data_IF_105179100293
#
_entry.id   IF_105179100293
#
_cell.length_a   1.000
_cell.length_b   1.000
_cell.length_c   1.000
_cell.angle_alpha   90.00
_cell.angle_beta   90.00
_cell.angle_gamma   90.00
#
_symmetry.space_group_name_H-M   'P 1'
#
loop_
_entity.id
_entity.type
_entity.pdbx_description
1 polymer ?
#
# COMPACT_ATOMS: atom_id res chain seq x y z
N UNK A 1 -22.44 11.67 -15.61
CA UNK A 1 -21.60 11.49 -17.43
C UNK A 1 -23.04 11.24 -17.88
N UNK A 2 -23.66 11.83 -19.22
CA UNK A 2 -24.22 11.22 -20.20
C UNK A 2 -23.89 10.55 -21.39
N UNK A 3 -23.72 9.16 -21.20
CA UNK A 3 -23.57 8.35 -22.65
C UNK A 3 -25.20 8.04 -23.23
N UNK A 4 -25.06 8.42 -24.64
CA UNK A 4 -26.17 8.11 -25.28
C UNK A 4 -27.60 8.41 -25.19
N UNK A 5 -27.33 9.63 -24.77
CA UNK A 5 -28.41 10.62 -24.06
C UNK A 5 -29.33 10.51 -22.76
N UNK A 6 -28.75 9.40 -22.12
CA UNK A 6 -28.82 8.28 -20.59
C UNK A 6 -27.77 9.28 -19.83
N UNK A 7 -28.23 9.94 -19.08
CA UNK A 7 -27.54 10.24 -17.55
C UNK A 7 -27.21 8.79 -16.93
N UNK A 8 -25.75 8.70 -16.53
CA UNK A 8 -25.37 7.90 -16.26
C UNK A 8 -24.79 8.55 -14.60
N UNK A 9 -25.89 7.85 -13.49
CA UNK A 9 -25.62 7.84 -12.26
C UNK A 9 -25.09 6.51 -11.50
N UNK A 10 -23.87 7.11 -10.82
CA UNK A 10 -23.55 5.84 -9.86
C UNK A 10 -23.71 6.16 -8.47
N UNK A 11 -25.16 5.55 -7.79
CA UNK A 11 -25.94 5.52 -6.44
C UNK A 11 -24.67 5.40 -5.29
N UNK A 12 -24.36 6.71 -4.65
CA UNK A 12 -23.65 6.11 -3.31
C UNK A 12 -24.46 6.05 -2.07
N UNK A 13 -24.28 5.28 -1.28
CA UNK A 13 -25.26 5.12 0.33
C UNK A 13 -24.27 5.29 1.57
N UNK A 14 -24.36 6.31 2.30
CA UNK A 14 -24.16 6.71 3.59
C UNK A 14 -24.80 5.36 5.01
N UNK A 15 -25.36 4.93 4.50
CA UNK A 15 -26.62 4.02 5.25
C UNK A 15 -25.68 3.24 5.92
N UNK A 16 -25.21 3.15 7.47
CA UNK A 16 -24.37 2.77 8.48
C UNK A 16 -24.25 1.38 7.98
N UNK A 17 -25.11 -0.11 7.56
CA UNK A 17 -25.11 -1.02 7.48
C UNK A 17 -24.11 -1.50 6.20
N UNK A 18 -23.76 -0.86 5.40
CA UNK A 18 -22.98 -0.81 3.98
C UNK A 18 -21.62 -0.13 4.11
N UNK A 19 -21.04 0.51 5.34
CA UNK A 19 -20.04 1.22 5.56
C UNK A 19 -18.85 0.29 6.07
N UNK A 20 -18.22 0.28 4.70
CA UNK A 20 -16.54 -0.52 5.00
C UNK A 20 -15.75 0.21 5.91
N UNK A 21 -15.53 -0.45 7.24
CA UNK A 21 -15.05 0.11 8.36
C UNK A 21 -13.42 -0.58 7.65
N UNK A 22 -12.24 0.56 6.75
CA UNK A 22 -10.60 0.42 6.37
C UNK A 22 -10.30 0.00 7.44
N UNK A 23 -10.23 0.43 8.53
CA UNK A 23 -9.02 0.15 9.66
C UNK A 23 -9.26 -0.99 11.02
N UNK A 24 -10.62 -1.37 10.83
CA UNK A 24 -10.84 -2.64 11.70
C UNK A 24 -11.88 -3.24 11.05
N UNK A 25 -11.40 -4.89 11.12
CA UNK A 25 -12.48 -5.40 11.29
C UNK A 25 -13.63 -5.34 12.47
N UNK A 26 -15.04 -5.40 12.18
CA UNK A 26 -15.70 -5.36 13.52
C UNK A 26 -15.89 -6.81 14.15
N UNK A 27 -15.42 -8.17 13.33
CA UNK A 27 -16.21 -9.24 13.67
C UNK A 27 -14.96 -9.60 14.87
N UNK A 28 -13.69 -9.65 14.15
CA UNK A 28 -11.99 -9.90 15.10
C UNK A 28 -11.68 -9.33 15.56
N UNK A 29 -11.97 -7.79 15.20
CA UNK A 29 -10.83 -6.68 15.17
C UNK A 29 -9.31 -6.26 14.89
N UNK A 30 -9.50 -7.22 14.06
CA UNK A 30 -8.34 -7.40 12.86
C UNK A 30 -7.67 -5.79 12.11
N UNK A 31 -6.65 -5.21 12.41
CA UNK A 31 -6.51 -4.12 11.83
C UNK A 31 -5.53 -4.36 10.57
N UNK A 32 -5.59 -2.91 9.74
CA UNK A 32 -4.49 -3.06 8.26
C UNK A 32 -3.22 -2.80 9.08
N UNK A 33 -2.43 -3.89 8.30
CA UNK A 33 -0.60 -3.68 8.55
C UNK A 33 0.21 -2.35 8.88
N UNK A 34 0.81 -1.69 10.02
CA UNK A 34 1.37 -0.82 9.97
C UNK A 34 2.78 -0.32 8.77
N UNK A 35 2.48 0.60 8.55
CA UNK A 35 3.89 0.93 7.37
C UNK A 35 4.45 2.49 8.08
N UNK A 36 5.71 1.69 8.24
CA UNK A 36 7.06 3.23 8.81
C UNK A 36 7.68 2.94 7.65
N UNK A 37 8.39 4.35 7.37
CA UNK A 37 9.29 4.99 6.30
C UNK A 37 10.82 4.93 7.49
N UNK A 38 10.42 5.33 8.69
CA UNK A 38 12.02 4.98 10.17
C UNK A 38 11.21 4.12 11.17
N UNK A 39 12.36 3.71 12.06
CA UNK A 39 11.96 2.25 12.93
C UNK A 39 11.27 2.91 13.93
N UNK A 40 11.63 4.53 14.16
CA UNK A 40 10.51 4.64 15.18
C UNK A 40 9.87 6.38 14.82
N UNK A 41 9.47 6.30 13.54
CA UNK A 41 9.20 7.09 12.44
C UNK A 41 7.30 7.53 12.87
N UNK A 42 6.55 7.89 11.77
CA UNK A 42 4.84 7.99 11.83
C UNK A 42 4.18 6.59 10.95
N UNK A 43 3.29 5.57 11.35
CA UNK A 43 2.82 5.03 11.41
C UNK A 43 1.68 5.16 10.46
N UNK A 44 1.69 4.50 8.92
CA UNK A 44 0.99 4.54 8.33
C UNK A 44 -0.06 3.66 8.25
N UNK A 45 -1.86 3.30 8.34
CA UNK A 45 -1.97 2.12 8.43
C UNK A 45 -3.78 2.92 7.92
N UNK A 46 -4.26 1.74 6.81
CA UNK A 46 -5.42 2.09 5.84
C UNK A 46 -5.33 2.74 4.94
N UNK A 47 -6.41 3.34 4.50
CA UNK A 47 -6.08 4.05 3.09
C UNK A 47 -4.89 5.36 2.77
N UNK A 48 -4.53 5.55 1.68
CA UNK A 48 -3.68 6.63 1.35
C UNK A 48 -4.60 7.71 2.51
N UNK A 49 -3.08 8.30 3.21
CA UNK A 49 -3.67 10.29 3.59
C UNK A 49 -2.90 11.39 3.50
N UNK A 50 -2.91 10.77 1.65
CA UNK A 50 -1.73 11.82 1.32
C UNK A 50 -1.00 11.26 0.79
N UNK A 51 0.66 12.27 0.76
CA UNK A 51 1.70 11.40 0.75
C UNK A 51 2.58 11.35 1.97
N UNK A 52 2.60 10.59 2.15
CA UNK A 52 3.89 9.66 3.09
C UNK A 52 4.79 10.39 3.21
N UNK A 53 5.75 10.22 2.23
CA UNK A 53 7.30 10.31 1.64
C UNK A 53 7.72 11.35 0.97
N UNK A 54 8.46 12.46 0.90
CA UNK A 54 8.96 13.01 -0.68
C UNK A 54 11.07 12.01 -0.88
N UNK A 55 11.14 11.92 -2.01
CA UNK A 55 12.50 11.41 -2.55
C UNK A 55 12.60 12.06 -3.22
N UNK A 56 14.18 13.09 -3.47
CA UNK A 56 14.64 12.71 -4.84
C UNK A 56 15.40 12.02 -5.32
N UNK A 57 15.91 11.88 -6.52
CA UNK A 57 16.88 10.84 -7.57
C UNK A 57 17.48 11.61 -8.69
N UNK A 58 18.35 10.95 -9.37
CA UNK A 58 18.91 11.40 -10.83
C UNK A 58 18.20 10.62 -11.60
N UNK A 59 18.09 10.88 -12.59
CA UNK A 59 17.64 9.60 -13.87
C UNK A 59 18.90 8.60 -13.96
N UNK A 60 19.99 8.86 -13.79
CA UNK A 60 21.01 7.64 -13.61
C UNK A 60 21.49 7.32 -12.50
N UNK A 61 20.85 7.37 -11.11
CA UNK A 61 20.76 7.24 -10.33
C UNK A 61 19.51 6.00 -9.70
N UNK A 62 19.90 5.05 -8.93
CA UNK A 62 18.61 4.29 -8.49
C UNK A 62 18.58 4.92 -6.93
N UNK A 63 16.62 4.64 -6.72
CA UNK A 63 16.42 5.07 -5.47
C UNK A 63 16.23 4.24 -4.43
N UNK A 64 16.55 3.76 -3.55
CA UNK A 64 16.62 2.91 -2.04
C UNK A 64 15.05 3.24 -1.65
N UNK A 65 14.15 2.18 -1.56
CA UNK A 65 12.66 2.50 -0.98
C UNK A 65 13.19 1.48 0.05
N UNK A 66 12.99 2.19 1.97
CA UNK A 66 12.90 0.88 3.01
C UNK A 66 11.62 1.84 3.65
N UNK A 67 10.90 0.55 4.20
CA UNK A 67 9.60 0.32 4.96
C UNK A 67 10.31 -0.48 6.32
N UNK A 68 9.23 -0.27 7.33
CA UNK A 68 9.48 -1.31 8.90
C UNK A 68 7.71 -1.96 8.71
N UNK A 69 7.53 -2.76 8.30
CA UNK A 69 6.00 -3.18 8.80
C UNK A 69 5.75 -3.98 9.62
N UNK A 70 4.30 -4.13 10.30
CA UNK A 70 4.17 -4.94 11.74
C UNK A 70 2.72 -4.90 11.53
N UNK A 71 2.35 -6.25 11.73
CA UNK A 71 1.07 -6.78 11.74
C UNK A 71 0.35 -6.70 13.18
N UNK A 72 -0.40 -6.95 13.63
CA UNK A 72 -1.08 -7.59 15.25
C UNK A 72 -1.69 -8.85 14.57
N UNK A 73 -2.10 -9.47 13.45
CA UNK A 73 -1.28 -10.99 13.43
C UNK A 73 -3.05 -11.79 13.94
N UNK A 74 -3.63 -11.12 13.83
CA UNK A 74 -4.99 -11.55 13.97
C UNK A 74 -5.79 -12.00 12.87
N UNK A 75 -5.85 -13.69 13.20
CA UNK A 75 -6.96 -14.25 12.26
C UNK A 75 -7.94 -14.60 13.03
N UNK A 76 -9.04 -14.77 11.69
CA UNK A 76 -10.12 -15.68 12.37
C UNK A 76 -9.59 -16.79 12.73
N UNK A 77 -10.45 -17.74 13.72
CA UNK A 77 -10.15 -19.21 14.29
C UNK A 77 -10.42 -20.04 12.88
N UNK A 78 -11.57 -20.15 12.00
CA UNK A 78 -11.55 -20.75 10.68
C UNK A 78 -11.01 -20.72 9.91
N UNK A 79 -9.47 -19.77 9.65
CA UNK A 79 -9.06 -19.01 8.86
C UNK A 79 -7.79 -20.31 8.51
N UNK A 80 -7.67 -20.64 7.05
CA UNK A 80 -6.88 -21.89 6.70
C UNK A 80 -5.37 -21.46 7.14
N UNK A 81 -4.82 -22.30 7.34
CA UNK A 81 -2.95 -22.15 8.15
C UNK A 81 -2.86 -21.79 6.67
N UNK A 82 -1.56 -20.45 6.67
CA UNK A 82 -0.82 -20.16 5.45
C UNK A 82 0.68 -19.84 6.34
N UNK A 83 1.52 -19.90 5.64
CA UNK A 83 2.50 -19.78 6.05
C UNK A 83 3.32 -18.41 5.70
N UNK A 84 2.33 -17.70 5.23
CA UNK A 84 2.52 -16.18 4.52
C UNK A 84 3.03 -15.28 6.02
N UNK A 85 4.20 -14.58 5.19
CA UNK A 85 4.62 -13.55 6.45
C UNK A 85 3.50 -12.74 6.77
N UNK A 86 3.78 -11.86 8.67
CA UNK A 86 2.43 -11.40 9.41
C UNK A 86 2.06 -10.50 8.52
N UNK A 87 3.16 -9.45 7.31
CA UNK A 87 3.04 -8.63 6.38
C UNK A 87 3.68 -8.87 5.39
N UNK A 88 3.25 -8.53 3.90
CA UNK A 88 3.94 -7.92 2.98
C UNK A 88 3.45 -6.54 2.34
N UNK A 89 4.50 -6.41 1.32
CA UNK A 89 4.51 -5.07 0.84
C UNK A 89 4.65 -5.56 -0.96
N UNK A 90 3.78 -4.65 -1.96
CA UNK A 90 3.95 -4.42 -3.16
C UNK A 90 4.08 -2.82 -3.46
N UNK A 91 5.36 -2.55 -4.14
CA UNK A 91 5.13 -1.62 -4.73
C UNK A 91 4.89 -1.34 -6.35
N UNK A 92 4.06 -0.12 -6.75
CA UNK A 92 3.78 -0.14 -7.65
C UNK A 92 3.98 1.51 -8.10
N UNK A 93 4.01 2.23 -9.67
CA UNK A 93 4.10 3.19 -10.14
C UNK A 93 2.32 3.82 -10.36
N UNK A 94 2.22 4.59 -9.45
CA UNK A 94 0.62 5.21 -8.98
C UNK A 94 0.55 6.54 -9.97
N UNK A 95 1.61 7.54 -10.83
CA UNK A 95 1.27 8.56 -11.17
C UNK A 95 2.42 8.36 -11.68
N UNK A 96 3.24 8.91 -12.79
CA UNK A 96 4.06 9.68 -13.49
C UNK A 96 4.79 9.66 -15.03
N UNK A 97 4.88 10.31 -15.58
CA UNK A 97 5.72 10.69 -16.86
C UNK A 97 6.23 8.77 -17.78
N UNK A 98 7.70 8.64 -17.20
CA UNK A 98 7.67 7.15 -17.46
C UNK A 98 7.50 6.02 -16.75
N UNK A 99 8.60 5.04 -17.06
CA UNK A 99 8.23 3.45 -16.61
C UNK A 99 9.09 3.84 -14.97
N UNK A 100 8.76 2.97 -14.30
CA UNK A 100 9.08 2.58 -13.00
C UNK A 100 9.89 1.42 -12.68
N UNK A 101 10.76 0.97 -12.62
CA UNK A 101 11.15 -0.59 -12.88
C UNK A 101 11.69 -0.51 -11.17
N UNK A 102 11.53 -1.49 -10.71
CA UNK A 102 12.00 -1.96 -9.19
C UNK A 102 12.56 -3.09 -9.10
N UNK A 103 13.60 -3.57 -8.69
CA UNK A 103 14.55 -4.44 -8.65
C UNK A 103 13.90 -5.66 -8.05
N UNK A 104 12.96 -5.51 -7.28
CA UNK A 104 11.64 -6.37 -6.40
C UNK A 104 10.39 -5.79 -6.45
N UNK A 105 9.40 -5.54 -7.01
CA UNK A 105 8.54 -4.69 -6.72
C UNK A 105 7.63 -5.44 -5.32
N UNK A 106 8.16 -6.93 -5.13
CA UNK A 106 7.51 -7.67 -3.40
C UNK A 106 8.77 -8.00 -2.90
N UNK A 107 9.58 -6.86 -2.38
CA UNK A 107 10.65 -6.96 -1.27
C UNK A 107 9.79 -8.36 -0.11
N UNK A 108 11.20 -9.22 0.21
CA UNK A 108 11.11 -10.25 0.98
C UNK A 108 11.21 -9.52 2.64
N UNK A 109 10.39 -9.43 3.49
CA UNK A 109 10.64 -9.05 4.97
C UNK A 109 11.65 -9.85 5.18
N UNK A 110 12.70 -8.84 5.99
CA UNK A 110 13.79 -9.73 7.41
C UNK A 110 12.68 -10.00 8.40
N UNK A 111 13.52 -10.76 9.50
CA UNK A 111 13.82 -10.36 11.24
C UNK A 111 13.12 -9.67 11.77
N UNK A 112 13.46 -8.52 11.64
CA UNK A 112 13.46 -7.05 12.10
C UNK A 112 12.06 -6.01 11.46
N UNK A 113 11.22 -6.80 10.85
CA UNK A 113 10.21 -6.53 9.72
C UNK A 113 10.41 -5.43 8.52
N UNK A 114 11.78 -5.08 8.40
CA UNK A 114 12.03 -4.23 7.05
C UNK A 114 12.17 -4.96 6.04
N UNK A 115 12.09 -4.25 5.31
CA UNK A 115 11.95 -4.33 3.66
C UNK A 115 12.46 -3.63 2.95
N UNK A 116 12.96 -3.54 2.07
CA UNK A 116 13.89 -2.89 0.67
C UNK A 116 13.91 -3.53 -0.17
N UNK A 117 14.12 -2.05 -1.24
CA UNK A 117 13.89 -2.44 -2.50
C UNK A 117 14.69 -1.34 -3.32
N UNK A 118 15.40 -1.75 -4.78
CA UNK A 118 15.57 -0.32 -4.83
C UNK A 118 15.17 0.01 -6.62
N UNK A 119 14.59 1.43 -6.78
CA UNK A 119 13.58 1.89 -7.69
C UNK A 119 14.41 2.68 -8.92
N UNK A 120 14.11 2.60 -9.96
CA UNK A 120 14.74 3.19 -11.00
C UNK A 120 13.84 3.68 -12.26
N UNK A 121 13.95 5.09 -12.41
CA UNK A 121 13.29 5.95 -13.52
C UNK A 121 13.59 5.91 -15.14
N UNK A 122 12.38 6.16 -16.13
CA UNK A 122 13.05 5.73 -17.08
C UNK A 122 12.95 7.27 -17.80
N UNK A 123 12.55 8.54 -16.85
CA UNK A 123 12.53 9.73 -17.66
C UNK A 123 12.56 10.53 -16.32
N UNK A 124 13.15 12.18 -16.15
CA UNK A 124 12.77 13.06 -15.59
C UNK A 124 11.43 13.03 -15.12
N UNK A 125 11.41 14.01 -13.90
CA UNK A 125 9.77 14.55 -13.81
C UNK A 125 9.18 13.80 -12.00
N UNK A 126 8.01 14.36 -12.05
CA UNK A 126 7.39 13.85 -11.03
C UNK A 126 6.88 12.58 -10.88
N UNK A 127 6.98 11.61 -10.10
CA UNK A 127 6.09 10.19 -10.29
C UNK A 127 5.58 10.23 -8.66
N UNK A 128 4.45 9.19 -8.27
CA UNK A 128 3.64 8.83 -7.40
C UNK A 128 3.59 7.18 -7.47
N UNK A 129 4.77 6.72 -6.41
CA UNK A 129 5.06 5.65 -6.16
C UNK A 129 3.33 5.09 -4.85
N UNK A 130 2.68 3.60 -5.21
CA UNK A 130 2.10 3.26 -4.33
C UNK A 130 2.53 2.34 -3.40
N UNK A 131 3.07 1.74 -2.43
CA UNK A 131 3.04 0.94 -1.64
C UNK A 131 1.43 0.42 -0.66
N UNK A 132 1.55 -0.76 -1.32
CA UNK A 132 0.09 -1.27 -0.87
C UNK A 132 1.22 -2.60 -0.06
N UNK A 133 0.23 -2.54 1.17
CA UNK A 133 0.98 -3.70 2.59
C UNK A 133 -0.75 -4.18 2.30
N UNK A 134 -0.39 -5.45 2.78
CA UNK A 134 -1.55 -6.37 3.22
C UNK A 134 -0.90 -7.90 4.10
N UNK A 135 -2.01 -7.59 5.05
CA UNK A 135 -1.41 -8.76 6.31
C UNK A 135 -0.99 -10.71 5.86
N UNK A 136 -1.12 -11.40 6.42
CA UNK A 136 -1.07 -12.64 6.44
C UNK A 136 -2.48 -13.01 5.13
N UNK A 137 -3.27 -12.76 5.52
CA UNK A 137 -4.45 -12.98 4.55
C UNK A 137 -4.24 -12.76 3.16
N UNK A 138 -2.97 -11.63 2.99
CA UNK A 138 -3.16 -11.69 0.89
C UNK A 138 -3.72 -10.37 0.22
N UNK A 139 -3.56 -10.61 -1.06
CA UNK A 139 -4.11 -9.93 -1.56
C UNK A 139 -5.48 -9.92 -1.55
N UNK A 140 -6.40 -8.60 -0.70
CA UNK A 140 -8.11 -8.79 -1.26
C UNK A 140 -8.43 -9.33 0.07
N UNK A 141 -7.77 -9.37 0.98
CA UNK A 141 -7.65 -9.60 3.12
C UNK A 141 -9.17 -11.19 2.99
N UNK A 142 -8.80 -11.92 2.02
CA UNK A 142 -9.24 -13.33 2.13
C UNK A 142 -11.26 -13.38 1.99
N UNK A 143 -11.68 -12.18 1.72
CA UNK A 143 -13.07 -11.62 1.72
C UNK A 143 -13.31 -10.45 2.76
N UNK A 144 -12.05 -10.66 3.45
CA UNK A 144 -12.77 -9.39 4.98
C UNK A 144 -12.63 -7.99 4.09
N UNK A 145 -13.49 -7.31 4.61
CA UNK A 145 -13.36 -5.77 4.14
C UNK A 145 -12.55 -4.84 4.54
N UNK A 146 -11.42 -5.12 5.18
CA UNK A 146 -10.37 -4.78 5.43
C UNK A 146 -9.42 -5.64 5.07
N UNK A 147 -8.31 -6.08 5.25
CA UNK A 147 -6.96 -5.03 6.30
C UNK A 147 -5.49 -4.77 5.48
N UNK A 148 -5.92 -4.13 4.30
CA UNK A 148 -4.49 -3.24 3.57
C UNK A 148 -4.40 -1.31 4.08
N UNK A 149 -3.04 -1.64 3.78
CA UNK A 149 -2.68 -0.25 3.87
C UNK A 149 -1.68 0.24 2.51
N UNK A 150 -2.47 1.45 2.27
CA UNK A 150 -1.81 1.79 1.31
C UNK A 150 -1.12 3.41 1.38
N UNK A 151 0.04 3.37 1.12
CA UNK A 151 0.94 4.63 0.96
C UNK A 151 1.35 4.94 -0.03
N UNK A 152 1.34 6.16 -0.33
CA UNK A 152 1.60 7.15 -1.79
C UNK A 152 2.98 7.51 -1.10
N UNK A 153 4.07 7.75 -2.21
CA UNK A 153 5.00 8.50 -1.96
C UNK A 153 5.63 9.08 -3.21
N UNK A 154 5.90 10.81 -2.92
CA UNK A 154 6.39 11.43 -4.12
C UNK A 154 7.77 11.14 -4.43
N UNK A 155 8.55 11.31 -5.61
CA UNK A 155 9.55 10.94 -5.94
C UNK A 155 10.11 12.43 -7.61
N UNK A 156 10.62 13.09 -7.00
CA UNK A 156 11.35 14.15 -8.12
C UNK A 156 12.51 13.78 -8.65
N UNK A 157 12.50 13.45 -10.08
CA UNK A 157 13.91 12.53 -11.23
C UNK A 157 14.13 13.78 -11.49
N UNK A 158 15.20 14.30 -11.19
CA UNK A 158 16.33 15.27 -12.11
C UNK A 158 17.04 14.62 -13.11
N UNK A 159 17.17 15.19 -14.46
CA UNK A 159 18.13 14.55 -15.38
C UNK A 159 19.14 14.18 -14.22
#
# INVERSE_FOLDING_TARGET
MVANGQTTSVPMSLNPLWVIEPFKDAGIGNTPPLLRFEPEGIAYQGPPRGIARTFSTKLSEELTLTAWLTDDGLRPPEARPNNNPPATITWSKFRGPGTVTFADAKPKMDADGKVSTSATFGVPGEYILRAQVNDASGDGGGGFQCCWTNVHVKVSVSP
#
